data_IF_927749717318
#
_entry.id   IF_927749717318
#
_cell.length_a   1.000
_cell.length_b   1.000
_cell.length_c   1.000
_cell.angle_alpha   90.00
_cell.angle_beta   90.00
_cell.angle_gamma   90.00
#
_symmetry.space_group_name_H-M   'P 1'
#
loop_
_entity.id
_entity.type
_entity.pdbx_description
1 polymer ?
#
# COMPACT_ATOMS: atom_id res chain seq x y z
N UNK A 1 12.53 -1.58 -33.01
CA UNK A 1 12.83 -0.74 -32.33
C UNK A 1 11.92 -0.38 -31.37
N UNK A 2 11.27 -0.69 -30.28
CA UNK A 2 10.39 -0.85 -29.51
C UNK A 2 10.53 0.77 -28.57
N UNK A 3 9.34 1.45 -28.50
CA UNK A 3 9.27 2.70 -27.34
C UNK A 3 9.54 2.29 -25.90
N UNK A 4 10.74 2.97 -25.12
CA UNK A 4 10.51 2.88 -23.92
C UNK A 4 9.72 3.67 -23.52
N UNK A 5 8.82 2.97 -22.54
CA UNK A 5 7.88 3.22 -21.44
C UNK A 5 8.45 3.94 -19.78
N UNK A 6 9.31 4.68 -19.88
CA UNK A 6 9.50 5.57 -18.90
C UNK A 6 8.14 6.08 -18.05
N UNK A 7 8.23 5.29 -17.18
CA UNK A 7 6.97 5.34 -15.98
C UNK A 7 7.11 6.94 -15.22
N UNK A 8 6.85 7.85 -15.84
CA UNK A 8 6.66 9.12 -15.05
C UNK A 8 5.64 9.02 -14.10
N UNK A 9 6.48 8.68 -12.64
CA UNK A 9 5.61 9.23 -11.55
C UNK A 9 5.18 10.45 -11.69
N UNK A 10 4.28 10.89 -11.48
CA UNK A 10 3.00 11.92 -10.75
C UNK A 10 3.77 12.20 -9.51
N UNK A 11 3.91 13.25 -9.36
CA UNK A 11 4.96 13.45 -7.99
C UNK A 11 3.71 13.41 -7.07
N UNK A 12 3.33 12.65 -6.71
CA UNK A 12 2.28 13.04 -4.82
C UNK A 12 2.89 13.60 -3.91
N UNK A 13 3.19 15.32 -4.71
CA UNK A 13 3.39 16.22 -3.15
C UNK A 13 2.65 17.39 -3.08
N UNK A 14 1.19 17.14 -2.08
CA UNK A 14 1.19 17.89 -1.43
C UNK A 14 0.73 17.59 0.39
N UNK A 15 1.40 17.98 1.10
CA UNK A 15 1.38 17.38 2.50
C UNK A 15 1.21 18.64 3.32
N UNK A 16 1.31 19.76 2.94
CA UNK A 16 0.98 21.35 3.25
C UNK A 16 0.00 21.40 3.53
N UNK A 17 -1.44 20.33 3.54
CA UNK A 17 -2.86 21.10 3.96
C UNK A 17 -3.37 19.94 4.57
N UNK A 18 -2.69 19.64 5.96
CA UNK A 18 -3.87 18.84 6.48
C UNK A 18 -5.25 19.72 7.27
N UNK A 19 -5.73 19.67 6.18
CA UNK A 19 -7.27 19.88 6.88
C UNK A 19 -7.60 18.90 7.29
N UNK A 20 -8.16 18.30 8.55
CA UNK A 20 -9.57 17.48 9.11
C UNK A 20 -9.91 17.74 8.35
N UNK A 21 -9.90 16.54 7.42
CA UNK A 21 -10.79 15.72 6.86
C UNK A 21 -11.53 14.69 7.33
N UNK A 22 -12.90 14.74 7.47
CA UNK A 22 -13.54 13.22 7.87
C UNK A 22 -13.30 12.17 6.86
N UNK A 23 -12.90 10.82 7.84
CA UNK A 23 -12.41 9.76 7.12
C UNK A 23 -13.23 9.30 6.27
N UNK A 24 -12.82 8.60 4.72
CA UNK A 24 -13.75 8.35 3.51
C UNK A 24 -13.75 6.76 3.77
N UNK A 25 -13.78 6.55 4.75
CA UNK A 25 -13.93 4.94 5.25
C UNK A 25 -14.97 4.81 5.98
N UNK A 26 -16.28 3.84 5.59
CA UNK A 26 -17.42 3.32 6.30
C UNK A 26 -17.33 2.25 6.15
N UNK A 27 -18.06 1.62 7.22
CA UNK A 27 -17.74 0.16 7.77
C UNK A 27 -19.39 -0.12 7.57
N UNK A 28 -19.60 -1.11 6.56
CA UNK A 28 -20.99 -1.49 6.65
C UNK A 28 -21.48 -3.07 7.14
N UNK A 29 -20.90 -3.67 8.09
CA UNK A 29 -20.69 -4.84 8.56
C UNK A 29 -20.69 -4.63 9.73
N UNK A 30 -21.55 -5.33 10.46
CA UNK A 30 -21.42 -5.31 12.20
C UNK A 30 -20.30 -6.83 12.39
N UNK A 31 -19.51 -7.49 11.42
CA UNK A 31 -18.57 -8.20 11.10
C UNK A 31 -17.59 -7.85 10.53
N UNK A 32 -16.45 -7.18 11.03
CA UNK A 32 -15.07 -6.70 10.05
C UNK A 32 -14.46 -8.06 9.48
N UNK A 33 -13.99 -7.79 7.99
CA UNK A 33 -13.20 -9.03 7.39
C UNK A 33 -11.59 -8.82 8.39
N UNK A 34 -11.05 -9.55 8.70
CA UNK A 34 -9.85 -9.59 9.46
C UNK A 34 -9.09 -8.65 8.86
N UNK A 35 -8.82 -9.00 7.65
CA UNK A 35 -7.84 -8.09 6.70
C UNK A 35 -8.59 -6.55 6.33
N UNK A 36 -9.51 -6.03 6.47
CA UNK A 36 -10.09 -4.92 6.56
C UNK A 36 -9.11 -3.63 7.43
N UNK A 37 -8.17 -4.40 8.26
CA UNK A 37 -7.67 -3.53 9.16
C UNK A 37 -6.13 -2.91 8.31
N UNK A 38 -6.47 -3.44 6.89
CA UNK A 38 -5.01 -3.28 5.94
C UNK A 38 -5.83 -1.57 4.95
N UNK A 39 -6.81 -1.61 4.89
CA UNK A 39 -7.63 -0.45 4.38
C UNK A 39 -7.36 0.57 4.84
N UNK A 40 -6.66 1.51 4.04
CA UNK A 40 -6.15 2.75 4.09
C UNK A 40 -6.87 3.26 2.71
N UNK A 41 -6.70 4.90 2.87
CA UNK A 41 -7.31 5.91 1.52
C UNK A 41 -5.85 5.63 0.96
N UNK A 42 -4.89 5.98 1.47
CA UNK A 42 -3.64 6.16 0.56
C UNK A 42 -3.34 4.61 -0.15
N UNK A 43 -4.01 3.07 0.14
CA UNK A 43 -3.66 2.02 0.09
C UNK A 43 -4.29 2.03 -1.49
N UNK A 44 -5.84 2.44 -1.00
CA UNK A 44 -6.89 2.53 -2.21
C UNK A 44 -6.40 3.02 -3.36
N UNK A 45 -5.93 4.41 -2.88
CA UNK A 45 -5.51 5.76 -4.04
C UNK A 45 -4.28 5.33 -4.70
N UNK A 46 -3.06 4.39 -4.02
CA UNK A 46 -2.16 4.08 -5.01
C UNK A 46 -2.80 2.75 -5.46
N UNK A 47 -3.78 2.12 -5.09
CA UNK A 47 -4.18 0.30 -5.93
C UNK A 47 -4.86 1.35 -7.32
N UNK A 48 -5.70 2.36 -7.00
CA UNK A 48 -6.16 3.10 -8.27
C UNK A 48 -5.76 3.81 -9.73
N UNK A 49 -3.97 4.20 -8.54
CA UNK A 49 -3.43 5.41 -9.00
C UNK A 49 -4.36 6.84 -9.18
N UNK A 50 -4.51 7.07 -8.33
CA UNK A 50 -5.31 8.28 -8.00
C UNK A 50 -5.15 8.95 -7.09
N UNK A 51 -5.07 10.42 -6.98
CA UNK A 51 -5.28 10.84 -5.90
C UNK A 51 -5.85 11.16 -4.59
N UNK A 52 -5.92 11.02 -3.49
CA UNK A 52 -6.16 11.03 -2.12
C UNK A 52 -7.48 11.64 -2.31
N UNK A 53 -7.25 12.74 -2.94
CA UNK A 53 -8.73 13.56 -3.01
C UNK A 53 -9.75 13.28 -4.17
N UNK A 54 -9.52 12.82 -5.21
CA UNK A 54 -10.09 12.17 -6.03
C UNK A 54 -10.99 10.76 -5.53
N UNK A 55 -10.27 10.27 -4.02
CA UNK A 55 -11.22 8.90 -3.65
C UNK A 55 -12.67 10.24 -2.78
N UNK A 56 -13.92 9.81 -3.13
CA UNK A 56 -14.88 9.86 -2.49
C UNK A 56 -15.27 8.96 -1.62
N UNK A 57 -15.16 8.30 -1.85
CA UNK A 57 -15.84 7.18 -0.41
C UNK A 57 -15.29 5.79 -0.74
N UNK A 58 -14.54 5.20 0.28
CA UNK A 58 -14.49 3.62 0.92
C UNK A 58 -15.15 2.54 1.76
N UNK A 59 -15.92 1.88 1.02
CA UNK A 59 -17.21 1.22 1.52
C UNK A 59 -16.56 -0.20 1.86
N UNK A 60 -16.09 -0.70 3.37
CA UNK A 60 -15.72 -1.87 3.75
C UNK A 60 -17.28 -2.58 4.11
N UNK A 61 -17.33 -3.27 3.13
CA UNK A 61 -18.40 -4.67 3.26
C UNK A 61 -17.88 -5.99 4.35
N UNK A 62 -18.95 -6.75 4.42
CA UNK A 62 -18.28 -8.22 4.96
C UNK A 62 -17.42 -8.77 4.13
N UNK A 63 -17.45 -8.86 2.79
CA UNK A 63 -16.82 -9.72 2.21
C UNK A 63 -15.44 -8.98 1.17
N UNK A 64 -16.02 -7.57 0.61
CA UNK A 64 -15.03 -7.03 -0.40
C UNK A 64 -15.03 -5.34 -0.27
N UNK A 65 -14.48 -4.71 -0.38
CA UNK A 65 -14.25 -3.18 -0.46
C UNK A 65 -14.35 -2.66 -1.65
N UNK A 66 -15.52 -1.57 -1.62
CA UNK A 66 -16.07 -0.73 -2.22
C UNK A 66 -15.22 0.63 -2.63
N UNK A 67 -14.31 1.02 -3.60
CA UNK A 67 -13.95 2.22 -3.81
C UNK A 67 -14.42 2.92 -5.01
N UNK A 68 -14.98 4.46 -4.52
CA UNK A 68 -15.83 4.93 -5.05
C UNK A 68 -14.41 6.36 -5.57
N UNK A 69 -14.62 6.46 -6.51
CA UNK A 69 -13.88 8.19 -6.76
C UNK A 69 -13.98 8.61 -8.37
N UNK A 70 -13.39 9.29 -9.07
CA UNK A 70 -12.84 9.75 -10.22
C UNK A 70 -13.01 9.44 -10.72
N UNK A 71 -13.67 8.54 -11.60
CA UNK A 71 -13.44 7.96 -12.82
C UNK A 71 -13.74 6.64 -12.17
N UNK A 72 -13.77 6.25 -10.90
CA UNK A 72 -13.61 4.72 -10.85
C UNK A 72 -14.43 4.56 -9.69
N UNK A 73 -15.70 3.25 -9.71
CA UNK A 73 -16.43 2.44 -9.24
C UNK A 73 -16.63 0.91 -9.10
N UNK A 74 -15.41 0.06 -8.03
CA UNK A 74 -14.82 -0.82 -7.95
C UNK A 74 -15.08 -1.80 -6.95
N UNK A 75 -15.65 -3.02 -6.94
CA UNK A 75 -15.33 -4.06 -5.91
C UNK A 75 -14.24 -4.20 -5.87
N UNK A 76 -13.21 -4.98 -4.89
CA UNK A 76 -11.72 -5.25 -4.70
C UNK A 76 -11.88 -6.12 -3.31
N UNK A 77 -10.79 -6.56 -3.53
CA UNK A 77 -10.71 -8.17 -2.31
C UNK A 77 -10.18 -7.39 -1.01
N UNK A 78 -10.33 -7.54 0.11
CA UNK A 78 -9.03 -7.08 1.31
C UNK A 78 -8.25 -7.80 1.01
N UNK A 79 -7.67 -8.72 0.54
CA UNK A 79 -6.53 -9.60 0.10
C UNK A 79 -6.05 -8.43 -0.68
N UNK A 80 -6.76 -7.50 -1.55
CA UNK A 80 -5.45 -6.98 -3.06
C UNK A 80 -4.77 -5.64 -2.02
N UNK A 81 -5.13 -5.47 -0.61
CA UNK A 81 -4.51 -4.37 0.25
C UNK A 81 -3.61 -4.91 1.21
N UNK A 82 -1.99 -4.18 0.86
CA UNK A 82 -1.21 -4.75 1.49
C UNK A 82 -1.01 -4.25 3.14
N UNK A 83 0.02 -5.05 3.36
CA UNK A 83 -0.23 -4.78 5.64
C UNK A 83 0.50 -3.68 5.81
N UNK A 84 -0.13 -2.97 6.25
CA UNK A 84 0.34 -1.36 6.85
C UNK A 84 1.10 -1.34 8.24
N UNK A 85 1.55 0.09 8.51
CA UNK A 85 2.37 0.15 9.83
C UNK A 85 1.09 0.03 10.63
N UNK A 86 1.57 0.29 12.20
CA UNK A 86 0.34 0.96 13.31
C UNK A 86 -1.22 0.08 13.31
N UNK A 87 -1.31 -1.00 12.82
CA UNK A 87 -1.93 -2.13 12.99
C UNK A 87 -1.25 -3.57 13.83
N UNK A 88 -1.93 -4.28 14.03
CA UNK A 88 -1.58 -5.87 14.39
C UNK A 88 -0.94 -6.56 13.19
N UNK A 89 0.36 -6.71 13.51
CA UNK A 89 1.20 -7.21 12.23
C UNK A 89 0.32 -8.80 11.38
N UNK A 90 0.81 -8.99 10.38
CA UNK A 90 0.22 -10.17 9.81
C UNK A 90 0.23 -11.26 10.18
N UNK A 91 -1.08 -11.96 10.34
CA UNK A 91 -0.78 -13.35 11.20
C UNK A 91 -1.30 -14.61 9.68
N UNK A 92 -0.50 -15.97 10.34
CA UNK A 92 -0.31 -17.09 9.42
C UNK A 92 -2.21 -17.28 8.90
N UNK A 93 -3.02 -16.81 9.28
CA UNK A 93 -4.28 -16.26 8.64
C UNK A 93 -4.85 -15.18 7.48
N UNK A 94 -4.05 -14.29 7.62
CA UNK A 94 -3.72 -13.32 6.53
C UNK A 94 -2.99 -14.06 5.44
N UNK A 95 -1.93 -14.68 5.30
CA UNK A 95 -0.94 -15.49 4.32
C UNK A 95 -2.36 -16.48 3.72
N UNK A 96 -3.12 -16.84 4.49
CA UNK A 96 -3.75 -18.25 3.85
C UNK A 96 -4.95 -17.26 2.65
N UNK A 97 -5.09 -15.98 3.00
CA UNK A 97 -6.24 -15.11 2.29
C UNK A 97 -5.48 -14.83 1.28
N UNK A 98 -4.72 -14.14 1.48
CA UNK A 98 -3.66 -14.08 0.15
C UNK A 98 -3.26 -14.71 -0.86
N UNK A 99 -2.51 -15.79 -0.37
CA UNK A 99 -2.57 -17.30 -0.99
C UNK A 99 -3.92 -17.56 -2.03
N UNK A 100 -4.98 -17.80 -0.81
CA UNK A 100 -6.37 -17.97 -1.78
C UNK A 100 -6.55 -17.19 -3.15
N UNK A 101 -6.75 -15.82 -2.28
CA UNK A 101 -6.58 -14.92 -3.46
C UNK A 101 -5.94 -14.91 -5.00
N UNK A 102 -4.88 -15.29 -5.01
CA UNK A 102 -3.29 -15.42 -5.74
C UNK A 102 -3.50 -16.41 -6.31
N UNK A 103 -4.23 -17.68 -5.86
CA UNK A 103 -3.93 -18.75 -6.45
C UNK A 103 -2.70 -19.52 -6.36
N UNK A 104 -1.67 -19.22 -5.42
CA UNK A 104 -0.27 -19.04 -5.23
C UNK A 104 0.72 -18.23 -5.99
N UNK A 105 -0.18 -17.37 -6.76
CA UNK A 105 0.64 -16.25 -7.33
C UNK A 105 1.27 -15.78 -6.50
N UNK A 106 2.17 -14.98 -6.85
CA UNK A 106 3.09 -13.69 -6.30
C UNK A 106 2.49 -12.53 -5.97
N UNK A 107 2.70 -11.83 -4.88
CA UNK A 107 1.86 -10.38 -5.05
C UNK A 107 1.70 -9.40 -6.28
N UNK A 108 0.53 -8.89 -6.12
CA UNK A 108 0.31 -8.01 -7.22
C UNK A 108 1.50 -7.21 -7.44
N UNK A 109 1.53 -6.67 -8.44
CA UNK A 109 2.80 -5.25 -9.08
C UNK A 109 2.10 -4.01 -7.65
N UNK A 110 1.02 -3.93 -7.40
CA UNK A 110 0.64 -2.94 -6.67
C UNK A 110 1.53 -3.07 -5.52
N UNK A 111 1.36 -4.07 -4.55
CA UNK A 111 2.41 -3.95 -3.60
C UNK A 111 3.58 -3.67 -3.58
N UNK A 112 4.16 -3.92 -4.39
CA UNK A 112 5.69 -3.09 -4.69
C UNK A 112 5.73 -1.74 -4.65
N UNK A 113 4.83 -1.08 -5.75
CA UNK A 113 4.50 0.24 -5.54
C UNK A 113 4.20 0.61 -4.26
N UNK A 114 3.47 0.28 -3.12
CA UNK A 114 2.78 0.60 -2.44
C UNK A 114 4.46 0.53 -1.37
N UNK A 115 4.95 -0.18 -1.17
CA UNK A 115 6.25 -0.10 -0.09
C UNK A 115 7.18 0.74 -0.60
N UNK A 116 7.67 0.47 -1.81
CA UNK A 116 8.29 1.53 -2.48
C UNK A 116 7.84 3.12 -1.84
N UNK A 117 6.57 3.44 -2.24
CA UNK A 117 5.62 4.79 -2.33
C UNK A 117 6.09 4.55 -0.46
N UNK A 118 6.29 4.01 0.31
CA UNK A 118 5.96 4.08 2.02
C UNK A 118 7.39 4.23 2.21
N UNK A 119 8.37 3.74 1.59
CA UNK A 119 9.74 4.14 1.56
C UNK A 119 10.20 5.66 1.46
N UNK A 120 9.89 5.79 0.53
CA UNK A 120 9.93 7.59 -0.32
C UNK A 120 9.65 8.66 0.43
N UNK A 121 8.65 7.88 1.21
CA UNK A 121 7.85 8.72 2.14
C UNK A 121 8.08 8.99 3.54
N UNK A 122 8.86 8.11 4.04
CA UNK A 122 9.79 7.91 5.77
C UNK A 122 10.13 8.98 5.87
N UNK A 123 10.15 9.59 6.65
CA UNK A 123 10.63 10.95 7.29
C UNK A 123 11.54 10.68 8.18
N UNK A 124 11.93 9.33 8.86
CA UNK A 124 13.04 8.84 9.69
C UNK A 124 13.85 7.63 9.20
N UNK A 125 14.94 7.31 9.82
CA UNK A 125 15.84 6.43 10.02
C UNK A 125 14.83 5.03 10.59
N UNK A 126 13.98 5.60 11.43
CA UNK A 126 13.12 4.34 12.29
C UNK A 126 12.10 4.31 11.60
N UNK A 127 11.09 4.61 11.03
CA UNK A 127 10.01 4.37 10.39
C UNK A 127 10.46 3.61 9.23
N UNK A 128 11.55 4.20 8.30
CA UNK A 128 12.19 3.54 7.30
C UNK A 128 11.91 1.99 7.93
N UNK A 129 12.52 1.64 8.96
CA UNK A 129 13.16 0.46 9.53
C UNK A 129 11.84 -0.25 9.73
N UNK A 130 10.86 0.08 10.39
CA UNK A 130 9.69 -0.21 10.40
C UNK A 130 9.15 -0.92 9.32
N UNK A 131 8.91 0.27 8.18
CA UNK A 131 8.21 -0.59 6.85
C UNK A 131 9.16 -1.29 5.96
N UNK A 132 10.31 -1.67 5.98
CA UNK A 132 11.39 -2.78 5.80
C UNK A 132 11.31 -4.24 6.16
N UNK A 133 11.21 -3.98 8.00
CA UNK A 133 10.40 -5.19 9.30
C UNK A 133 9.74 -5.45 8.22
N UNK A 134 8.73 -4.61 8.35
CA UNK A 134 7.26 -5.37 7.39
C UNK A 134 7.24 -5.91 6.57
N UNK A 135 7.84 -5.64 5.65
CA UNK A 135 8.62 -6.08 3.73
C UNK A 135 9.11 -7.62 4.14
N UNK A 136 10.18 -7.52 4.83
CA UNK A 136 10.80 -8.95 5.54
C UNK A 136 9.78 -9.78 5.90
N UNK A 137 8.91 -9.31 7.24
CA UNK A 137 7.87 -10.56 6.95
C UNK A 137 6.62 -11.50 6.11
N UNK A 138 6.59 -10.61 5.28
CA UNK A 138 5.59 -10.70 3.87
C UNK A 138 6.52 -11.14 2.34
N UNK A 139 7.82 -11.48 2.72
CA UNK A 139 9.10 -11.16 1.65
C UNK A 139 8.21 -12.33 0.93
N UNK A 140 7.72 -13.64 1.18
CA UNK A 140 7.78 -14.92 0.87
C UNK A 140 6.71 -14.90 -0.41
N UNK A 141 5.81 -13.16 -0.37
CA UNK A 141 4.42 -13.07 -1.28
C UNK A 141 5.47 -12.60 -2.48
N UNK A 142 6.56 -12.18 -2.34
CA UNK A 142 7.07 -11.43 -3.86
C UNK A 142 7.69 -12.45 -4.48
N UNK A 143 8.03 -11.77 -5.48
CA UNK A 143 9.21 -12.63 -7.03
C UNK A 143 10.78 -11.88 -6.16
N UNK A 144 11.87 -12.56 -6.59
CA UNK A 144 13.31 -12.02 -6.47
C UNK A 144 13.36 -11.03 -7.50
N UNK A 145 12.63 -10.78 -8.02
CA UNK A 145 12.61 -9.14 -9.26
C UNK A 145 11.81 -8.07 -8.28
N UNK A 146 11.00 -8.15 -7.89
CA UNK A 146 10.31 -7.37 -7.11
C UNK A 146 10.91 -7.28 -5.61
N UNK A 147 11.31 -7.92 -4.72
CA UNK A 147 12.56 -8.39 -3.94
C UNK A 147 13.29 -7.44 -3.80
N UNK A 148 14.24 -7.44 -5.01
CA UNK A 148 14.98 -6.91 -4.94
C UNK A 148 15.11 -5.13 -5.44
N UNK A 149 14.01 -5.13 -5.94
CA UNK A 149 13.37 -3.75 -6.62
C UNK A 149 13.19 -2.95 -5.01
N UNK A 150 12.12 -2.90 -4.10
CA UNK A 150 11.66 -2.98 -2.78
C UNK A 150 13.13 -2.59 -2.13
N UNK A 151 14.11 -3.74 -2.43
CA UNK A 151 15.35 -3.16 -1.74
C UNK A 151 16.32 -2.43 -1.44
N UNK A 152 16.46 -2.27 -3.11
CA UNK A 152 16.76 -0.93 -3.90
C UNK A 152 16.14 0.25 -3.25
N UNK A 153 15.07 0.54 -3.57
CA UNK A 153 14.20 1.85 -2.86
C UNK A 153 14.42 1.86 -1.33
N UNK A 154 14.63 1.11 -0.41
CA UNK A 154 15.08 1.08 1.10
C UNK A 154 16.41 2.03 0.81
N UNK A 155 17.48 1.24 0.34
CA UNK A 155 18.76 1.52 0.12
C UNK A 155 19.00 2.98 -0.64
N UNK A 156 18.47 3.40 -1.26
CA UNK A 156 18.40 4.34 -1.88
C UNK A 156 17.82 5.78 -0.87
N UNK A 157 16.55 5.36 -0.02
CA UNK A 157 15.83 6.04 0.99
C UNK A 157 17.01 6.47 1.91
N UNK A 158 17.38 4.97 2.61
CA UNK A 158 18.06 4.65 3.55
C UNK A 158 19.54 6.35 3.29
N UNK A 159 20.15 6.35 2.30
CA UNK A 159 21.29 6.69 2.11
C UNK A 159 20.54 8.43 2.07
N UNK A 160 19.68 8.50 1.36
CA UNK A 160 18.98 10.26 1.41
C UNK A 160 18.92 10.38 3.31
N UNK A 161 18.63 9.38 3.65
CA UNK A 161 17.87 10.07 5.17
C UNK A 161 19.35 10.34 6.20
N UNK A 162 20.47 9.36 5.60
CA UNK A 162 21.42 9.66 6.21
C UNK A 162 22.27 10.89 6.02
N UNK A 163 22.65 11.21 4.94
CA UNK A 163 22.93 12.59 4.49
C UNK A 163 22.29 13.79 5.11
N UNK A 164 20.27 13.86 5.22
CA UNK A 164 20.22 14.81 6.06
C UNK A 164 20.56 15.02 7.23
N UNK A 165 20.89 14.22 8.02
CA UNK A 165 21.65 14.03 9.34
C UNK A 165 22.70 14.64 9.85
N UNK A 166 23.33 15.43 8.67
CA UNK A 166 24.63 16.14 9.00
C UNK A 166 24.23 17.86 8.89
#
# INVERSE_FOLDING_TARGET
MLPTSTLEWQSFTNISSLKISESKIVHKSPTLHPLARFVTEEAAAILFNISLEEIYKITCLRYVVHVHGKGISRFVSYADFPPILAVNLPTPLDFYFWHKRWKKKPAQEFWQKFYIYQFEKALSAAELLEWNNLVTKVKSLFTNRGLETIKDAFSKQQNSLNFSGI
#
